data_IF_936478509095
#
_entry.id   IF_936478509095
#
_cell.length_a   1.000
_cell.length_b   1.000
_cell.length_c   1.000
_cell.angle_alpha   90.00
_cell.angle_beta   90.00
_cell.angle_gamma   90.00
#
_symmetry.space_group_name_H-M   'P 1'
#
loop_
_entity.id
_entity.type
_entity.pdbx_description
1 polymer ?
#
# COMPACT_ATOMS: atom_id res chain seq x y z
N UNK A 1 -4.11 -8.25 -20.18
CA UNK A 1 -3.09 -7.68 -18.66
C UNK A 1 -2.97 -6.58 -18.41
N UNK A 2 -3.13 -5.36 -19.07
CA UNK A 2 -3.03 -3.94 -19.08
C UNK A 2 -5.02 -3.62 -17.80
N UNK A 3 -5.65 -4.89 -18.60
CA UNK A 3 -7.07 -4.74 -17.96
C UNK A 3 -6.97 -5.38 -16.47
N UNK A 4 -6.38 -6.48 -16.63
CA UNK A 4 -6.53 -6.72 -15.02
C UNK A 4 -5.89 -6.08 -14.25
N UNK A 5 -4.58 -5.75 -14.41
CA UNK A 5 -3.59 -4.50 -13.54
C UNK A 5 -4.76 -3.10 -13.41
N UNK A 6 -5.57 -2.55 -13.84
CA UNK A 6 -6.45 -1.86 -14.22
C UNK A 6 -7.33 -2.07 -12.93
N UNK A 7 -8.32 -3.39 -13.18
CA UNK A 7 -9.02 -3.52 -12.16
C UNK A 7 -8.75 -3.72 -10.88
N UNK A 8 -7.18 -4.72 -10.73
CA UNK A 8 -6.98 -4.55 -9.33
C UNK A 8 -6.41 -3.18 -8.68
N UNK A 9 -5.89 -2.25 -9.48
CA UNK A 9 -5.48 -1.10 -9.27
C UNK A 9 -6.93 -0.33 -8.16
N UNK A 10 -8.00 -0.58 -9.29
CA UNK A 10 -9.34 0.09 -8.49
C UNK A 10 -9.79 -0.42 -7.55
N UNK A 11 -9.55 -1.92 -7.81
CA UNK A 11 -10.31 -2.42 -6.42
C UNK A 11 -9.89 -2.01 -5.18
N UNK A 12 -8.15 -2.19 -4.99
CA UNK A 12 -6.98 -1.77 -4.17
C UNK A 12 -7.43 -0.45 -3.43
N UNK A 13 -7.58 0.29 -4.60
CA UNK A 13 -8.27 1.87 -3.98
C UNK A 13 -9.36 2.36 -3.13
N UNK A 14 -10.12 1.18 -3.93
CA UNK A 14 -11.63 1.44 -3.32
C UNK A 14 -11.40 0.75 -1.84
N UNK A 15 -11.31 -0.63 -1.76
CA UNK A 15 -11.14 -1.45 -0.27
C UNK A 15 -10.27 -0.67 0.65
N UNK A 16 -9.07 0.01 -0.22
CA UNK A 16 -8.47 0.97 1.50
C UNK A 16 -9.11 2.43 1.42
N UNK A 17 -9.92 3.06 0.21
CA UNK A 17 -10.48 3.96 1.11
C UNK A 17 -11.62 3.84 1.98
N UNK A 18 -12.71 2.75 1.56
CA UNK A 18 -13.90 1.84 2.82
C UNK A 18 -12.89 1.76 3.74
N UNK A 19 -11.78 0.85 4.17
CA UNK A 19 -11.56 1.13 5.18
C UNK A 19 -10.71 2.28 6.10
N UNK A 20 -10.28 3.05 5.33
CA UNK A 20 -9.93 4.49 5.90
C UNK A 20 -11.09 5.22 6.45
N UNK A 21 -12.15 4.85 6.14
CA UNK A 21 -13.89 5.50 6.08
C UNK A 21 -13.93 4.76 7.52
N UNK A 22 -13.91 3.38 7.56
CA UNK A 22 -14.61 2.70 8.96
C UNK A 22 -13.50 3.03 9.70
N UNK A 23 -12.04 3.17 9.91
CA UNK A 23 -11.16 3.92 10.83
C UNK A 23 -11.22 5.12 11.39
N UNK A 24 -11.65 6.39 10.11
CA UNK A 24 -12.11 7.32 10.90
C UNK A 24 -13.31 7.52 11.96
N UNK A 25 -14.73 6.14 11.50
CA UNK A 25 -15.45 6.16 12.28
C UNK A 25 -15.00 5.72 13.69
N UNK A 26 -14.07 4.66 13.66
CA UNK A 26 -13.45 3.96 14.89
C UNK A 26 -12.79 5.09 15.83
N UNK A 27 -12.48 6.09 15.19
CA UNK A 27 -11.13 6.80 16.08
C UNK A 27 -12.43 8.18 16.75
N UNK A 28 -13.45 7.84 16.49
CA UNK A 28 -14.57 8.77 17.00
C UNK A 28 -14.97 8.20 18.79
N UNK A 29 -14.72 6.70 18.85
CA UNK A 29 -14.90 6.16 19.98
C UNK A 29 -13.93 6.34 20.83
N UNK A 30 -12.51 6.53 20.40
CA UNK A 30 -11.78 6.61 21.38
C UNK A 30 -11.88 7.68 22.48
N UNK A 31 -11.27 7.19 23.83
CA UNK A 31 -11.34 7.95 25.08
C UNK A 31 -10.92 9.29 25.52
N UNK A 32 -11.32 10.58 25.87
CA UNK A 32 -11.24 11.67 25.38
C UNK A 32 -10.02 12.10 26.57
N UNK A 33 -8.77 11.29 26.66
CA UNK A 33 -7.80 11.42 27.22
C UNK A 33 -6.58 11.37 26.35
N UNK A 34 -5.23 11.84 27.07
CA UNK A 34 -3.95 12.16 25.84
C UNK A 34 -3.88 10.74 25.20
N UNK A 35 -3.56 9.80 25.70
CA UNK A 35 -3.50 8.69 24.66
C UNK A 35 -4.27 8.54 23.86
N UNK A 36 -5.54 8.32 23.88
CA UNK A 36 -6.72 8.51 23.26
C UNK A 36 -6.96 9.31 22.27
N UNK A 37 -6.34 10.70 21.96
CA UNK A 37 -6.40 11.61 21.11
C UNK A 37 -5.23 11.45 20.69
N UNK A 38 -3.52 11.33 20.77
CA UNK A 38 -2.55 10.78 20.24
C UNK A 38 -2.99 9.66 18.88
N UNK A 39 -3.58 8.69 19.23
CA UNK A 39 -3.38 7.10 18.35
C UNK A 39 -4.60 7.58 17.79
N UNK A 40 -5.68 8.27 18.21
CA UNK A 40 -6.70 8.44 17.11
C UNK A 40 -5.90 8.92 15.87
N UNK A 41 -4.83 10.33 16.20
CA UNK A 41 -4.57 11.20 15.22
C UNK A 41 -3.50 10.07 13.92
N UNK A 42 -2.95 9.44 14.76
CA UNK A 42 -1.82 8.54 14.12
C UNK A 42 -2.58 7.69 12.87
N UNK A 43 -3.61 7.13 13.50
CA UNK A 43 -4.27 5.77 12.93
C UNK A 43 -5.41 6.41 12.04
N UNK A 44 -5.69 7.59 11.97
CA UNK A 44 -6.48 8.68 11.00
C UNK A 44 -5.42 9.13 9.81
N UNK A 45 -4.06 9.82 10.21
CA UNK A 45 -3.12 9.50 9.05
C UNK A 45 -3.12 8.62 8.44
N UNK A 46 -1.97 7.46 9.55
CA UNK A 46 -1.50 6.28 8.28
C UNK A 46 -3.03 5.29 7.65
N UNK A 47 -4.09 5.40 7.90
CA UNK A 47 -5.06 5.45 7.50
C UNK A 47 -5.44 5.93 6.07
N UNK A 48 -5.38 6.73 6.02
CA UNK A 48 -6.04 8.15 4.95
C UNK A 48 -4.39 7.94 3.59
N UNK A 49 -3.10 7.74 4.23
CA UNK A 49 -2.05 7.49 3.45
C UNK A 49 -2.00 6.73 2.49
N UNK A 50 -2.80 5.38 3.10
CA UNK A 50 -3.11 4.18 2.07
C UNK A 50 -3.95 4.75 0.51
N UNK A 51 -4.88 4.70 0.59
CA UNK A 51 -5.68 5.09 -0.42
C UNK A 51 -4.88 6.80 -1.29
N UNK A 52 -4.80 7.21 -0.68
CA UNK A 52 -3.95 8.78 -0.95
C UNK A 52 -2.34 8.25 -2.04
N UNK A 53 -2.06 6.95 -1.37
CA UNK A 53 -0.32 7.05 -1.84
C UNK A 53 -0.72 5.74 -3.44
N UNK A 54 -2.12 5.55 -3.69
CA UNK A 54 -2.24 4.54 -4.28
C UNK A 54 -3.18 5.42 -5.76
N UNK A 55 -3.74 6.29 -5.55
CA UNK A 55 -4.05 7.62 -6.14
C UNK A 55 -3.16 8.17 -6.73
N UNK A 56 -2.19 8.44 -6.43
CA UNK A 56 -1.41 9.17 -6.56
C UNK A 56 0.12 8.31 -7.51
N UNK A 57 0.12 6.65 -7.17
CA UNK A 57 0.33 5.94 -7.95
C UNK A 57 0.02 5.94 -9.29
N UNK A 58 -1.83 5.74 -9.32
CA UNK A 58 -2.47 5.58 -10.58
C UNK A 58 -2.02 6.93 -11.65
N UNK A 59 -1.99 8.41 -11.19
CA UNK A 59 -1.17 9.36 -12.15
C UNK A 59 0.46 9.31 -12.03
N UNK A 60 1.36 8.21 -11.69
CA UNK A 60 2.73 8.25 -11.83
C UNK A 60 3.03 8.05 -13.28
N UNK A 61 4.44 9.18 -13.47
CA UNK A 61 5.11 9.94 -14.19
C UNK A 61 5.88 8.43 -15.18
N UNK A 62 6.21 7.04 -14.51
CA UNK A 62 7.02 6.33 -14.88
C UNK A 62 6.75 4.99 -13.92
N UNK A 63 7.53 3.90 -14.32
CA UNK A 63 7.91 2.83 -13.46
C UNK A 63 7.93 2.69 -12.27
N UNK A 64 9.19 3.04 -12.06
CA UNK A 64 9.56 3.56 -10.67
C UNK A 64 9.34 4.04 -9.87
N UNK A 65 8.53 5.58 -9.95
CA UNK A 65 7.35 6.30 -9.62
C UNK A 65 6.15 5.77 -9.00
N UNK A 66 5.76 4.61 -9.72
CA UNK A 66 4.62 3.99 -9.61
C UNK A 66 4.96 3.02 -8.16
N UNK A 67 6.47 2.06 -8.53
CA UNK A 67 6.40 1.19 -7.92
C UNK A 67 6.82 1.50 -5.84
N UNK A 68 7.53 3.14 -6.24
CA UNK A 68 7.78 4.08 -5.08
C UNK A 68 6.56 4.41 -4.31
N UNK A 69 5.27 4.61 -5.30
CA UNK A 69 4.01 5.22 -4.61
C UNK A 69 3.68 3.94 -3.70
N UNK A 70 3.15 2.89 -4.68
CA UNK A 70 2.15 1.37 -3.91
C UNK A 70 3.48 1.28 -2.72
N UNK A 71 4.98 1.37 -2.82
CA UNK A 71 5.70 1.22 -1.48
C UNK A 71 5.13 2.19 -0.60
N UNK A 72 5.09 3.11 -0.83
CA UNK A 72 4.22 4.11 0.66
C UNK A 72 2.94 3.76 1.23
N UNK A 73 2.24 3.34 0.18
CA UNK A 73 0.77 2.58 0.67
C UNK A 73 1.24 1.45 1.29
N UNK A 74 1.82 0.36 1.11
CA UNK A 74 2.41 -0.54 1.58
C UNK A 74 2.87 -0.44 3.03
N UNK A 75 3.95 0.80 3.63
CA UNK A 75 4.39 1.10 4.38
C UNK A 75 2.68 1.67 5.71
N UNK A 76 2.50 2.26 5.25
CA UNK A 76 1.33 3.01 6.04
C UNK A 76 0.18 1.74 6.08
N UNK A 77 0.22 1.05 5.74
CA UNK A 77 -1.00 -0.24 5.61
C UNK A 77 -0.40 -0.59 6.87
N UNK A 78 0.97 -1.04 7.38
CA UNK A 78 1.50 -2.10 7.84
C UNK A 78 1.21 -1.24 9.07
N UNK A 79 1.82 0.40 9.26
CA UNK A 79 1.61 1.44 10.17
C UNK A 79 0.09 1.50 10.76
N UNK A 80 -0.95 1.80 10.02
CA UNK A 80 -2.06 1.29 10.00
C UNK A 80 -2.65 -0.38 10.82
N UNK A 81 -2.21 -1.41 10.43
CA UNK A 81 -2.91 -2.50 10.80
C UNK A 81 -1.53 -2.74 12.64
N UNK A 82 -0.54 -1.97 12.78
CA UNK A 82 0.51 -1.87 14.30
C UNK A 82 -0.63 -1.06 14.96
N UNK A 83 -1.15 0.15 14.27
CA UNK A 83 -2.10 0.91 15.33
C UNK A 83 -3.21 0.30 15.61
N UNK A 84 -4.06 -0.14 15.00
CA UNK A 84 -5.37 -1.41 15.03
C UNK A 84 -4.96 -2.47 16.42
N UNK A 85 -3.58 -2.94 15.95
CA UNK A 85 -3.23 -3.92 17.47
C UNK A 85 -2.92 -2.94 19.15
N UNK A 86 -2.22 -1.83 18.65
CA UNK A 86 -2.28 -1.29 20.17
C UNK A 86 -3.58 -1.24 20.39
N UNK A 87 -4.42 -0.06 19.34
CA UNK A 87 -5.39 0.13 20.41
C UNK A 87 -6.15 -1.41 21.03
N UNK A 88 -6.23 -2.61 20.65
CA UNK A 88 -6.83 -3.81 21.30
C UNK A 88 -5.86 -3.92 22.35
N UNK A 89 -4.65 -3.75 22.50
CA UNK A 89 -3.94 -4.42 23.47
C UNK A 89 -3.46 -3.32 24.54
N UNK A 90 -3.71 -2.20 24.47
CA UNK A 90 -4.24 -1.36 25.11
C UNK A 90 -4.87 -0.84 26.26
N UNK A 91 -6.28 -1.64 25.62
CA UNK A 91 -7.89 -1.96 25.89
C UNK A 91 -8.34 -0.36 25.74
N UNK A 92 -7.95 0.69 24.72
CA UNK A 92 -8.20 1.64 24.46
C UNK A 92 -10.18 1.71 23.73
N UNK A 93 -9.95 0.65 22.95
CA UNK A 93 -10.98 -0.11 22.77
C UNK A 93 -11.70 -1.63 22.49
N UNK A 94 -12.56 -2.15 22.39
CA UNK A 94 -12.41 -3.25 22.58
C UNK A 94 -13.35 -3.79 21.58
N UNK A 95 -14.20 -5.09 20.93
CA UNK A 95 -15.49 -5.81 20.41
C UNK A 95 -14.70 -6.09 19.02
N UNK A 96 -15.77 -6.70 18.08
CA UNK A 96 -15.62 -7.60 17.28
C UNK A 96 -15.68 -6.56 15.87
N UNK A 97 -16.24 -5.53 15.98
CA UNK A 97 -15.56 -4.62 15.09
C UNK A 97 -13.76 -3.79 14.91
N UNK A 98 -13.66 -3.98 15.64
CA UNK A 98 -11.77 -3.88 15.95
C UNK A 98 -11.04 -4.69 14.84
N UNK A 99 -11.77 -5.99 15.61
CA UNK A 99 -11.11 -7.30 14.96
C UNK A 99 -11.34 -7.76 13.57
N UNK A 100 -12.20 -7.17 12.80
CA UNK A 100 -13.23 -7.27 11.78
C UNK A 100 -11.93 -6.10 10.61
N UNK A 101 -11.97 -4.71 11.39
CA UNK A 101 -10.73 -3.91 10.83
C UNK A 101 -9.14 -3.85 10.74
N UNK A 102 -8.73 -4.76 11.95
CA UNK A 102 -7.73 -5.69 11.83
C UNK A 102 -7.36 -6.59 10.51
N UNK A 103 -8.43 -7.83 10.38
CA UNK A 103 -8.45 -8.53 9.59
C UNK A 103 -8.77 -7.76 8.10
N UNK A 104 -9.33 -7.00 7.48
CA UNK A 104 -8.87 -6.13 6.88
C UNK A 104 -7.84 -5.50 6.09
N UNK A 105 -7.32 -4.81 7.23
CA UNK A 105 -6.24 -3.98 7.28
C UNK A 105 -4.62 -5.14 6.82
N UNK A 106 -5.00 -6.40 7.60
CA UNK A 106 -3.65 -6.92 7.07
C UNK A 106 -4.33 -7.85 5.84
N UNK A 107 -5.29 -7.72 5.30
CA UNK A 107 -5.61 -8.07 3.88
C UNK A 107 -5.01 -7.64 3.08
N UNK A 108 -4.95 -5.69 3.13
CA UNK A 108 -4.88 -4.76 2.61
C UNK A 108 -3.00 -5.08 2.00
N UNK A 109 -2.92 -5.01 3.55
CA UNK A 109 -0.94 -5.48 3.51
C UNK A 109 -0.35 -6.30 2.74
N UNK A 110 -1.19 -7.52 3.13
CA UNK A 110 -1.20 -8.64 2.09
C UNK A 110 -0.77 -8.36 0.34
N UNK A 111 -2.27 -7.66 -0.07
CA UNK A 111 -2.31 -7.22 -1.76
C UNK A 111 -0.89 -6.42 -1.84
N UNK A 112 -0.51 -5.51 -0.93
CA UNK A 112 0.21 -4.34 -0.96
C UNK A 112 1.92 -5.37 -1.35
N UNK A 113 1.72 -6.08 -0.42
CA UNK A 113 2.96 -6.85 -0.01
C UNK A 113 3.14 -7.26 -1.67
N UNK A 114 2.52 -8.52 -2.19
CA UNK A 114 2.30 -9.16 -3.60
C UNK A 114 2.37 -8.55 -4.93
N UNK A 115 1.46 -7.05 -4.80
CA UNK A 115 2.02 -6.08 -5.63
C UNK A 115 3.11 -5.58 -5.92
N UNK A 116 3.48 -4.93 -4.59
CA UNK A 116 5.14 -4.47 -4.82
C UNK A 116 6.36 -5.75 -5.49
N UNK A 117 5.87 -7.08 -4.86
CA UNK A 117 6.83 -8.00 -5.03
C UNK A 117 6.79 -8.29 -6.59
N UNK A 118 5.74 -8.23 -7.18
CA UNK A 118 5.71 -8.86 -8.43
C UNK A 118 5.99 -7.51 -9.61
N UNK A 119 5.44 -6.23 -8.98
CA UNK A 119 6.29 -5.15 -9.69
C UNK A 119 7.66 -5.31 -9.88
N UNK A 120 8.38 -5.05 -8.94
CA UNK A 120 9.73 -5.13 -8.51
C UNK A 120 10.57 -6.18 -9.46
N UNK A 121 9.84 -7.60 -9.46
CA UNK A 121 10.27 -8.45 -9.98
C UNK A 121 10.28 -8.08 -12.35
N UNK A 122 8.63 -7.62 -12.44
CA UNK A 122 8.77 -7.32 -13.77
C UNK A 122 9.54 -6.60 -14.07
N UNK A 123 10.07 -5.40 -13.07
CA UNK A 123 11.04 -3.90 -13.42
C UNK A 123 12.35 -4.65 -13.72
N UNK A 124 12.97 -5.67 -12.81
CA UNK A 124 14.36 -6.52 -13.13
C UNK A 124 14.31 -7.02 -14.39
N UNK A 125 13.21 -8.08 -14.79
CA UNK A 125 13.43 -8.44 -15.88
C UNK A 125 13.62 -7.45 -17.22
N UNK A 126 12.38 -6.22 -17.27
CA UNK A 126 12.90 -5.02 -18.06
C UNK A 126 14.27 -5.10 -18.37
N UNK A 127 14.62 -4.58 -17.28
CA UNK A 127 16.43 -3.80 -16.87
C UNK A 127 17.35 -4.87 -18.05
N UNK A 128 17.20 -5.88 -17.53
CA UNK A 128 17.87 -6.88 -18.11
C UNK A 128 18.07 -7.56 -19.45
N UNK A 129 16.74 -7.69 -19.79
CA UNK A 129 16.53 -7.40 -21.66
C UNK A 129 17.07 -6.45 -22.56
N UNK A 130 16.79 -5.17 -22.23
CA UNK A 130 17.35 -4.08 -22.19
C UNK A 130 18.87 -3.82 -22.74
N UNK A 131 19.91 -4.18 -21.26
CA UNK A 131 20.94 -4.65 -21.18
C UNK A 131 21.81 -5.64 -22.06
N UNK A 132 20.38 -6.66 -22.47
CA UNK A 132 21.13 -7.73 -22.97
C UNK A 132 20.67 -7.89 -24.84
N UNK A 133 19.92 -6.89 -25.09
CA UNK A 133 19.81 -6.53 -26.80
C UNK A 133 20.25 -5.29 -27.20
N UNK A 134 21.13 -4.80 -26.31
CA UNK A 134 22.17 -3.50 -26.39
C UNK A 134 23.45 -4.27 -26.75
N UNK A 135 24.09 -5.33 -26.34
CA UNK A 135 25.38 -6.09 -26.15
C UNK A 135 25.05 -7.02 -27.28
N UNK A 136 24.04 -7.37 -27.88
CA UNK A 136 23.69 -8.12 -29.00
C UNK A 136 24.16 -7.40 -30.43
N UNK A 137 23.63 -5.74 -30.30
CA UNK A 137 23.77 -5.15 -31.16
C UNK A 137 25.17 -4.33 -31.52
N UNK A 138 26.30 -4.34 -30.31
CA UNK A 138 27.20 -3.72 -30.32
C UNK A 138 28.10 -5.20 -30.52
N UNK A 139 27.91 -6.11 -30.44
CA UNK A 139 28.76 -7.71 -31.56
C UNK A 139 28.73 -7.62 -32.67
N UNK A 140 27.84 -6.93 -33.30
CA UNK A 140 27.29 -6.95 -34.60
C UNK A 140 28.21 -5.91 -35.42
N UNK A 141 28.49 -4.83 -35.23
CA UNK A 141 29.22 -3.98 -35.58
C UNK A 141 30.76 -4.22 -35.42
N UNK A 142 31.13 -4.71 -34.54
CA UNK A 142 32.43 -4.93 -34.57
C UNK A 142 33.14 -6.11 -35.79
N UNK A 143 32.46 -6.60 -37.01
CA UNK A 143 33.05 -7.10 -37.66
C UNK A 143 33.22 -6.87 -39.25
N UNK A 144 33.52 -5.62 -39.24
CA UNK A 144 33.75 -5.12 -40.35
C UNK A 144 35.34 -4.27 -40.25
#
# INVERSE_FOLDING_TARGET
MKEIMSKFGTELCERSRQLAVKIIRLSSGMPRNPAGWEIAKQIVRSSNSVPANLEEAQGAISSPDFIHKVNLARKEARETLMWLRNIKDSGLLVGSQLDELMTEANEVVCLLVASVKTLQSKQKTASKEKSGSNSRFAIRDSRL
#
